data_IF_049568493430
#
_entry.id   IF_049568493430
#
_cell.length_a   1.000
_cell.length_b   1.000
_cell.length_c   1.000
_cell.angle_alpha   90.00
_cell.angle_beta   90.00
_cell.angle_gamma   90.00
#
_symmetry.space_group_name_H-M   'P 1'
#
loop_
_entity.id
_entity.type
_entity.pdbx_description
1 polymer ?
#
# COMPACT_ATOMS: atom_id res chain seq x y z
N UNK A 1 -35.25 66.21 10.47
CA UNK A 1 -33.79 65.19 10.71
C UNK A 1 -34.52 63.78 10.41
N UNK A 2 -33.97 63.20 9.77
CA UNK A 2 -33.98 62.31 9.95
C UNK A 2 -32.63 61.06 10.16
N UNK A 3 -33.46 60.30 11.19
CA UNK A 3 -32.14 59.02 11.97
C UNK A 3 -32.65 58.12 10.62
N UNK A 4 -31.18 58.19 9.84
CA UNK A 4 -30.95 56.76 9.32
C UNK A 4 -30.31 55.52 10.34
N UNK A 5 -30.97 54.46 10.40
CA UNK A 5 -30.48 53.25 11.33
C UNK A 5 -29.00 52.70 10.34
N UNK A 6 -28.04 52.77 10.90
CA UNK A 6 -26.88 51.56 10.12
C UNK A 6 -27.36 50.12 10.69
N UNK A 7 -27.32 50.05 9.65
CA UNK A 7 -27.50 48.52 10.07
C UNK A 7 -26.24 47.77 9.91
N UNK A 8 -25.68 47.51 11.21
CA UNK A 8 -24.45 46.20 11.58
C UNK A 8 -25.10 45.31 11.06
N UNK A 9 -24.09 44.72 9.84
CA UNK A 9 -24.35 43.29 9.14
C UNK A 9 -23.05 42.63 10.51
N UNK A 10 -23.05 41.04 10.85
CA UNK A 10 -22.51 40.22 11.27
C UNK A 10 -21.71 39.49 9.87
N UNK A 11 -20.48 40.02 9.72
CA UNK A 11 -19.44 39.38 9.06
C UNK A 11 -19.12 37.77 9.63
N UNK A 12 -19.94 36.75 9.45
CA UNK A 12 -19.78 35.66 9.62
C UNK A 12 -18.68 35.25 9.00
N UNK A 13 -17.33 35.05 9.64
CA UNK A 13 -16.20 34.27 9.04
C UNK A 13 -16.37 32.78 9.59
N UNK A 14 -16.79 32.18 8.66
CA UNK A 14 -16.91 31.00 8.49
C UNK A 14 -15.17 30.30 8.64
N UNK A 15 -15.15 29.95 9.73
CA UNK A 15 -13.29 29.50 9.88
C UNK A 15 -13.70 28.13 9.12
N UNK A 16 -13.48 28.30 8.11
CA UNK A 16 -12.49 26.96 7.13
C UNK A 16 -11.84 26.43 8.26
N UNK A 17 -11.96 25.50 8.94
CA UNK A 17 -11.04 24.48 9.51
C UNK A 17 -10.57 23.55 8.27
N UNK A 18 -8.76 23.83 7.81
CA UNK A 18 -8.24 23.31 6.92
C UNK A 18 -8.40 21.93 7.54
N UNK A 19 -8.80 21.14 7.23
CA UNK A 19 -8.28 19.49 7.15
C UNK A 19 -7.28 18.99 6.55
N UNK A 20 -6.16 19.15 7.60
CA UNK A 20 -4.67 18.78 7.40
C UNK A 20 -4.78 18.09 6.14
N UNK A 21 -4.20 18.26 4.73
CA UNK A 21 -4.21 17.34 3.80
C UNK A 21 -3.21 16.75 3.54
N UNK A 22 -2.85 15.48 4.41
CA UNK A 22 -1.27 14.84 3.78
C UNK A 22 -1.00 14.10 2.59
N UNK A 23 -1.99 14.26 2.02
CA UNK A 23 -2.06 13.00 0.43
C UNK A 23 -0.94 13.14 -0.24
N UNK A 24 -0.40 14.72 -0.14
CA UNK A 24 0.99 14.47 -0.93
C UNK A 24 2.29 13.72 0.04
N UNK A 25 2.26 13.97 1.03
CA UNK A 25 3.35 13.66 1.85
C UNK A 25 3.11 11.45 2.06
N UNK A 26 1.52 11.25 2.15
CA UNK A 26 1.89 10.06 2.04
C UNK A 26 1.90 9.42 0.91
N UNK A 27 1.78 10.40 -0.44
CA UNK A 27 1.76 9.76 -1.48
C UNK A 27 3.39 9.48 -1.78
N UNK A 28 4.17 10.40 -1.32
CA UNK A 28 5.55 10.13 -1.57
C UNK A 28 6.38 9.31 -0.40
N UNK A 29 5.54 9.13 0.57
CA UNK A 29 6.06 7.89 1.78
C UNK A 29 5.88 6.17 1.05
N UNK A 30 4.48 6.37 0.16
CA UNK A 30 4.46 5.36 -0.73
C UNK A 30 5.30 5.02 -1.74
N UNK A 31 5.62 5.96 -2.25
CA UNK A 31 6.69 5.95 -3.47
C UNK A 31 7.88 5.38 -3.18
N UNK A 32 8.11 5.95 -1.72
CA UNK A 32 9.43 5.78 -1.42
C UNK A 32 9.20 4.04 -0.94
N UNK A 33 8.35 3.91 -0.40
CA UNK A 33 8.11 2.37 -0.21
C UNK A 33 8.19 0.94 -1.29
N UNK A 34 7.98 2.06 -2.50
CA UNK A 34 7.69 0.91 -4.12
C UNK A 34 9.30 0.87 -4.27
N UNK A 35 9.95 2.22 -4.06
CA UNK A 35 11.61 2.03 -4.65
C UNK A 35 12.63 1.17 -3.67
N UNK A 36 11.57 1.00 -2.54
CA UNK A 36 12.71 0.20 -1.67
C UNK A 36 12.16 -1.12 -1.86
N UNK A 37 11.20 -1.64 -2.36
CA UNK A 37 10.92 -2.83 -3.05
C UNK A 37 11.94 -3.20 -3.71
N UNK A 38 11.19 -2.40 -4.93
CA UNK A 38 12.45 -2.29 -6.19
C UNK A 38 13.91 -2.58 -5.81
N UNK A 39 14.06 -2.08 -5.17
CA UNK A 39 15.75 -2.18 -5.05
C UNK A 39 16.01 -3.20 -4.17
N UNK A 40 15.35 -3.99 -3.75
CA UNK A 40 15.27 -4.94 -2.39
C UNK A 40 15.59 -4.42 -1.06
N UNK A 41 15.35 -3.42 -1.34
CA UNK A 41 16.51 -3.24 0.55
C UNK A 41 15.15 -2.88 1.21
N UNK A 42 14.82 -4.04 2.13
CA UNK A 42 14.13 -4.44 3.01
C UNK A 42 14.35 -3.54 4.46
N UNK A 43 15.78 -2.80 5.22
CA UNK A 43 16.07 -1.34 5.64
C UNK A 43 15.03 -0.78 5.34
N UNK A 44 14.93 -0.15 4.29
CA UNK A 44 14.07 1.15 4.13
C UNK A 44 12.46 0.49 4.12
N UNK A 45 12.25 -0.18 3.72
CA UNK A 45 11.27 -1.16 3.91
C UNK A 45 10.58 -0.65 5.23
N UNK A 46 11.55 -1.56 6.72
CA UNK A 46 11.34 -1.64 7.56
C UNK A 46 11.08 -0.16 8.48
N UNK A 47 11.93 0.78 7.99
CA UNK A 47 11.56 1.74 8.45
C UNK A 47 10.49 2.84 8.39
N UNK A 48 9.84 2.72 7.18
CA UNK A 48 8.45 3.16 6.86
C UNK A 48 7.38 2.49 7.49
N UNK A 49 7.67 1.22 7.95
CA UNK A 49 6.35 0.01 8.53
C UNK A 49 6.05 0.56 10.07
N UNK A 50 5.02 1.00 10.55
CA UNK A 50 5.02 0.73 12.42
C UNK A 50 5.12 -0.13 12.91
N UNK A 51 5.33 -0.24 14.18
CA UNK A 51 5.94 -1.35 14.81
C UNK A 51 4.82 -2.03 15.42
N UNK A 52 3.24 -1.75 14.82
CA UNK A 52 1.80 -2.83 15.48
C UNK A 52 1.26 -2.95 13.67
N UNK A 53 2.32 -2.78 12.83
CA UNK A 53 2.30 -2.82 11.42
C UNK A 53 1.28 -4.20 11.35
N UNK A 54 0.03 -4.43 10.45
CA UNK A 54 -0.80 -5.68 10.13
C UNK A 54 -0.72 -5.90 8.46
N UNK A 55 -0.18 -6.45 7.86
CA UNK A 55 -0.43 -7.12 6.30
C UNK A 55 -1.65 -7.75 5.79
N UNK A 56 -2.14 -7.64 5.28
CA UNK A 56 -3.19 -9.16 5.08
C UNK A 56 -3.30 -9.09 3.45
N UNK A 57 -3.70 -10.46 3.05
CA UNK A 57 -3.51 -10.96 2.00
C UNK A 57 -2.26 -11.46 1.53
N UNK A 58 -2.29 -12.18 -0.07
CA UNK A 58 -3.29 -11.76 -0.90
C UNK A 58 -4.48 -13.03 -0.78
N UNK A 59 -4.43 -14.34 0.08
CA UNK A 59 -5.40 -14.80 0.07
C UNK A 59 -6.53 -14.21 1.50
N UNK A 60 -7.47 -14.98 1.65
CA UNK A 60 -8.42 -14.83 2.63
C UNK A 60 -7.93 -15.77 4.22
N UNK A 61 -7.85 -14.67 5.01
CA UNK A 61 -7.73 -14.95 6.52
C UNK A 61 -5.95 -14.54 6.56
N UNK A 62 -5.02 -14.53 5.29
CA UNK A 62 -3.65 -14.30 5.42
C UNK A 62 -3.13 -12.99 6.30
N UNK A 63 -2.54 -13.01 7.46
CA UNK A 63 -2.16 -11.83 8.11
C UNK A 63 -0.44 -11.86 8.82
N UNK A 64 -0.52 -10.92 8.65
CA UNK A 64 1.52 -10.73 8.71
C UNK A 64 1.39 -9.27 9.63
N UNK A 65 2.51 -9.35 10.83
CA UNK A 65 2.81 -8.59 11.72
C UNK A 65 4.06 -8.03 11.30
N UNK A 66 4.58 -6.89 11.57
CA UNK A 66 5.78 -6.45 11.29
C UNK A 66 7.36 -7.25 11.41
N UNK A 67 7.47 -7.61 11.88
CA UNK A 67 8.82 -8.14 12.29
C UNK A 67 8.57 -9.56 11.31
N UNK A 68 7.56 -10.31 11.32
CA UNK A 68 7.35 -11.49 10.66
C UNK A 68 7.86 -11.03 8.83
N UNK A 69 6.85 -9.97 8.34
CA UNK A 69 7.15 -9.24 7.19
C UNK A 69 8.52 -9.16 6.98
N UNK A 70 8.82 -8.00 7.67
CA UNK A 70 10.72 -7.94 7.28
C UNK A 70 11.65 -9.45 7.21
N UNK A 71 11.22 -9.94 8.06
CA UNK A 71 11.74 -11.82 7.89
C UNK A 71 11.55 -12.45 7.15
N UNK A 72 10.33 -12.10 6.01
CA UNK A 72 10.00 -12.61 5.34
C UNK A 72 10.34 -11.97 4.08
N UNK A 73 10.65 -10.74 3.70
CA UNK A 73 11.48 -9.98 2.64
C UNK A 73 12.72 -10.09 2.77
N UNK A 74 13.65 -10.36 3.94
CA UNK A 74 15.04 -10.66 3.95
C UNK A 74 15.41 -11.98 3.26
N UNK A 75 14.03 -12.86 3.49
CA UNK A 75 14.27 -14.10 2.68
C UNK A 75 13.97 -14.70 1.44
N UNK A 76 12.90 -13.49 1.12
CA UNK A 76 12.68 -13.55 -0.01
C UNK A 76 13.62 -12.57 -1.37
N UNK A 77 14.32 -11.58 -0.57
CA UNK A 77 15.48 -11.27 -1.62
C UNK A 77 16.93 -11.82 -1.18
N UNK A 78 16.87 -12.79 0.09
CA UNK A 78 18.61 -13.75 -0.30
C UNK A 78 18.18 -14.79 -1.43
N UNK A 79 16.49 -15.25 -0.95
CA UNK A 79 17.03 -16.79 -1.68
C UNK A 79 15.57 -16.83 -2.87
N UNK A 80 14.44 -15.75 -3.47
CA UNK A 80 13.50 -15.83 -3.99
C UNK A 80 14.09 -14.94 -4.89
N UNK A 81 14.00 -13.64 -5.10
CA UNK A 81 14.32 -12.64 -5.51
C UNK A 81 15.01 -12.02 -6.59
N UNK A 82 15.68 -12.48 -7.35
CA UNK A 82 16.98 -11.29 -8.45
C UNK A 82 16.41 -9.81 -8.32
N UNK A 83 15.10 -9.39 -9.25
CA UNK A 83 14.92 -8.08 -8.98
C UNK A 83 13.09 -8.39 -8.98
N UNK A 84 12.56 -7.07 -8.56
CA UNK A 84 11.43 -6.77 -9.06
C UNK A 84 11.06 -5.21 -9.91
N UNK A 85 10.29 -5.01 -10.51
CA UNK A 85 9.91 -3.83 -11.11
C UNK A 85 8.23 -3.51 -11.21
N UNK A 86 8.24 -2.29 -10.93
CA UNK A 86 6.53 -1.55 -10.87
C UNK A 86 6.20 -0.79 -12.34
N UNK A 87 6.29 -1.81 -13.19
CA UNK A 87 5.78 -1.29 -14.21
C UNK A 87 4.10 -0.53 -14.07
N UNK A 88 3.84 0.71 -14.98
CA UNK A 88 2.59 1.18 -14.96
C UNK A 88 2.01 1.95 -13.80
N UNK A 89 3.04 1.56 -13.18
CA UNK A 89 2.29 2.07 -11.48
C UNK A 89 1.53 3.59 -11.15
N UNK A 90 0.12 3.38 -10.25
CA UNK A 90 -0.56 4.34 -10.17
C UNK A 90 -0.58 4.35 -8.76
N UNK A 91 -0.52 5.50 -8.09
CA UNK A 91 -1.14 5.72 -6.83
C UNK A 91 -2.51 6.72 -7.03
N UNK A 92 -2.56 6.31 -5.48
CA UNK A 92 -4.33 7.40 -5.51
C UNK A 92 -4.26 7.64 -4.06
N UNK A 93 -4.21 8.91 -3.21
CA UNK A 93 -5.13 9.31 -1.95
C UNK A 93 -6.22 9.13 -1.64
N UNK A 94 -6.73 8.10 -0.79
CA UNK A 94 -8.26 8.13 -0.53
C UNK A 94 -8.18 8.47 1.18
N UNK A 95 -9.34 9.20 1.20
CA UNK A 95 -9.58 9.31 2.95
C UNK A 95 -10.85 8.77 2.99
N UNK A 96 -11.26 7.71 3.66
CA UNK A 96 -11.97 7.29 4.81
C UNK A 96 -12.22 7.58 5.81
N UNK A 97 -13.84 8.60 5.80
CA UNK A 97 -14.75 9.35 6.45
C UNK A 97 -15.02 9.02 7.82
N UNK A 98 -15.56 7.82 7.94
CA UNK A 98 -15.89 6.67 9.48
C UNK A 98 -15.51 5.40 8.91
N UNK A 99 -15.91 5.05 9.97
CA UNK A 99 -16.24 3.23 10.22
C UNK A 99 -14.50 3.10 10.65
N UNK A 100 -14.50 1.53 10.93
CA UNK A 100 -13.03 0.68 11.44
C UNK A 100 -11.51 1.60 10.90
N UNK A 101 -12.00 1.37 9.28
CA UNK A 101 -10.83 1.65 8.69
C UNK A 101 -10.90 3.45 8.35
N UNK A 102 -11.29 4.36 9.35
CA UNK A 102 -11.14 5.36 8.98
C UNK A 102 -9.74 6.24 9.02
N UNK A 103 -9.21 7.34 8.15
CA UNK A 103 -8.16 7.34 7.74
C UNK A 103 -7.68 7.94 6.66
N UNK A 104 -6.61 8.28 6.17
CA UNK A 104 -5.78 8.63 5.42
C UNK A 104 -4.97 7.24 4.54
N UNK A 105 -5.11 6.99 3.52
CA UNK A 105 -5.21 5.18 2.78
C UNK A 105 -4.05 5.70 1.38
N UNK A 106 -3.43 5.02 0.99
CA UNK A 106 -3.10 5.52 -0.19
C UNK A 106 -3.28 3.72 -1.35
N UNK A 107 -4.05 3.86 -2.01
CA UNK A 107 -3.73 2.84 -3.32
C UNK A 107 -2.87 3.12 -4.25
N UNK A 108 -2.18 1.76 -4.16
CA UNK A 108 -1.55 1.68 -5.58
C UNK A 108 -1.68 0.12 -6.51
N UNK A 109 -1.92 0.77 -7.39
CA UNK A 109 -1.60 -0.80 -8.72
C UNK A 109 -1.17 -0.07 -9.24
N UNK A 110 -0.38 -1.36 -9.83
CA UNK A 110 0.99 -2.04 -10.83
C UNK A 110 0.73 -3.28 -11.79
N UNK A 111 1.64 -3.12 -12.53
CA UNK A 111 1.79 -3.99 -13.35
C UNK A 111 3.55 -4.57 -12.71
N UNK A 112 3.33 -5.80 -11.96
CA UNK A 112 4.46 -6.11 -11.19
C UNK A 112 5.32 -7.42 -12.54
N UNK A 113 6.41 -6.97 -12.56
CA UNK A 113 7.37 -8.17 -13.42
C UNK A 113 8.86 -8.50 -11.87
N UNK A 114 8.05 -9.58 -11.59
CA UNK A 114 9.36 -9.98 -10.97
C UNK A 114 10.12 -11.73 -11.55
N UNK A 115 11.09 -11.25 -11.37
CA UNK A 115 11.99 -12.21 -12.01
C UNK A 115 13.18 -13.22 -10.41
N UNK A 116 13.03 -13.99 -11.04
CA UNK A 116 13.46 -15.18 -9.77
C UNK A 116 14.91 -15.84 -9.99
N UNK A 117 15.51 -15.67 -8.90
CA UNK A 117 16.43 -16.40 -8.98
C UNK A 117 16.49 -17.93 -9.30
N UNK A 118 17.84 -18.58 -9.72
CA UNK A 118 18.17 -19.84 -10.29
C UNK A 118 17.65 -20.17 -11.09
N UNK A 119 17.32 -18.77 -12.13
CA UNK A 119 16.53 -19.35 -13.43
C UNK A 119 15.24 -19.74 -13.53
N UNK A 120 14.33 -19.71 -12.34
CA UNK A 120 13.04 -19.83 -11.82
C UNK A 120 11.98 -19.22 -12.76
N UNK A 121 12.40 -17.88 -13.42
CA UNK A 121 11.84 -17.53 -14.22
C UNK A 121 11.29 -16.22 -13.73
N UNK A 122 10.42 -15.57 -14.94
CA UNK A 122 9.74 -14.32 -14.48
C UNK A 122 8.33 -14.13 -14.56
N UNK A 123 7.62 -13.76 -13.55
CA UNK A 123 5.98 -13.77 -13.59
C UNK A 123 5.75 -11.97 -13.96
N UNK A 124 4.90 -11.84 -14.27
CA UNK A 124 4.22 -10.69 -15.03
C UNK A 124 2.99 -10.96 -14.10
N UNK A 125 2.37 -10.06 -13.57
CA UNK A 125 0.98 -9.94 -12.74
C UNK A 125 0.47 -8.07 -12.21
N UNK A 126 -0.72 -8.70 -12.55
CA UNK A 126 -1.26 -7.03 -11.54
C UNK A 126 -1.68 -7.40 -10.20
N UNK A 127 -1.66 -6.40 -9.60
CA UNK A 127 -1.21 -6.29 -8.26
C UNK A 127 -1.92 -4.84 -7.89
N UNK A 128 -2.57 -4.87 -6.39
CA UNK A 128 -3.06 -3.70 -6.45
C UNK A 128 -2.60 -3.81 -4.48
N UNK A 129 -2.45 -2.92 -3.53
CA UNK A 129 -1.68 -3.03 -2.22
C UNK A 129 -2.85 -1.46 -2.48
N UNK A 130 -3.01 -1.46 -0.71
CA UNK A 130 -3.81 -0.11 0.09
C UNK A 130 -3.04 0.10 1.32
N UNK A 131 -2.44 0.68 1.44
CA UNK A 131 -1.83 1.28 2.76
C UNK A 131 -2.74 2.47 3.59
N UNK A 132 -2.92 1.79 4.73
CA UNK A 132 -2.92 2.93 5.94
C UNK A 132 -2.09 3.87 6.84
N UNK A 133 -1.47 5.20 6.29
CA UNK A 133 -0.56 5.68 6.85
C UNK A 133 -1.68 6.51 7.77
N UNK A 134 -0.71 6.44 8.94
CA UNK A 134 -0.79 7.25 10.26
C UNK A 134 0.23 8.04 10.86
N UNK A 135 0.56 8.81 11.03
CA UNK A 135 1.73 10.13 11.77
C UNK A 135 3.33 9.69 10.81
N UNK A 136 3.27 9.00 9.26
CA UNK A 136 3.97 9.14 8.43
C UNK A 136 4.77 7.94 8.44
N UNK A 137 3.97 6.88 8.90
CA UNK A 137 3.85 4.98 9.00
C UNK A 137 3.23 4.54 8.18
N UNK A 138 2.76 3.56 7.83
CA UNK A 138 2.53 2.45 7.69
C UNK A 138 1.98 1.37 8.41
N UNK A 139 0.60 1.96 8.69
CA UNK A 139 0.12 0.90 10.05
C UNK A 139 -0.64 -0.53 10.13
N UNK A 140 -1.34 -0.22 8.14
CA UNK A 140 -1.86 -1.36 7.92
C UNK A 140 -1.79 -1.72 6.36
N UNK A 141 -1.85 -2.53 5.54
CA UNK A 141 -2.18 -2.83 4.06
C UNK A 141 -2.76 -4.03 3.78
N UNK A 142 -3.48 -3.93 2.47
CA UNK A 142 -4.01 -4.93 1.81
C UNK A 142 -3.07 -5.14 0.53
N UNK A 143 -3.18 -6.10 0.40
CA UNK A 143 -2.14 -6.74 -1.22
C UNK A 143 -3.15 -7.65 -2.00
N UNK A 144 -3.77 -7.76 -3.31
CA UNK A 144 -4.37 -8.31 -3.56
C UNK A 144 -3.59 -8.59 -4.83
N UNK A 145 -3.38 -9.85 -5.55
CA UNK A 145 -3.04 -10.57 -7.06
C UNK A 145 -3.41 -12.11 -6.90
N UNK A 146 -3.36 -12.40 -8.26
CA UNK A 146 -3.78 -13.54 -8.56
C UNK A 146 -2.60 -14.29 -8.63
N UNK A 147 -2.18 -15.20 -7.10
CA UNK A 147 -1.28 -16.06 -7.10
C UNK A 147 -1.18 -16.92 -7.96
N UNK A 148 -2.12 -18.01 -8.34
CA UNK A 148 -2.44 -19.11 -8.89
C UNK A 148 -1.98 -18.55 -10.41
N UNK A 149 -1.71 -17.53 -11.07
CA UNK A 149 -1.44 -16.90 -12.46
C UNK A 149 -0.02 -16.96 -12.11
N UNK A 150 0.81 -16.25 -11.35
CA UNK A 150 1.73 -16.32 -10.62
C UNK A 150 2.66 -17.74 -10.61
N UNK A 151 1.82 -18.69 -9.68
CA UNK A 151 2.67 -20.20 -10.21
C UNK A 151 2.35 -20.46 -11.46
N UNK A 152 1.34 -20.57 -11.81
CA UNK A 152 1.35 -20.91 -13.19
C UNK A 152 1.94 -20.29 -14.15
N UNK A 153 2.44 -19.10 -14.46
CA UNK A 153 3.83 -18.90 -15.23
C UNK A 153 4.95 -19.66 -14.98
N UNK A 154 5.10 -19.62 -13.28
CA UNK A 154 6.25 -20.64 -12.86
C UNK A 154 6.31 -22.01 -13.63
N UNK A 155 5.10 -22.59 -14.32
CA UNK A 155 5.10 -23.86 -14.64
C UNK A 155 4.24 -24.84 -13.49
N UNK A 156 3.96 -24.26 -12.35
CA UNK A 156 3.30 -24.78 -11.09
C UNK A 156 1.43 -25.31 -11.89
N UNK A 157 1.18 -26.76 -11.84
CA UNK A 157 -0.19 -26.95 -11.82
C UNK A 157 -1.09 -27.39 -11.05
N UNK A 158 -1.93 -26.88 -10.81
CA UNK A 158 -2.92 -27.42 -9.36
C UNK A 158 -3.94 -28.37 -9.93
N UNK A 159 -4.00 -29.46 -8.92
CA UNK A 159 -4.62 -30.58 -8.89
C UNK A 159 -5.35 -30.88 -8.08
N UNK A 160 -6.53 -31.63 -8.32
CA UNK A 160 -7.80 -31.20 -7.26
C UNK A 160 -7.60 -32.93 -7.04
N UNK A 161 -6.90 -32.83 -5.65
CA UNK A 161 -6.45 -34.81 -5.17
C UNK A 161 -7.63 -35.85 -4.91
N UNK A 162 -8.92 -35.06 -5.31
CA UNK A 162 -10.17 -36.11 -5.50
C UNK A 162 -10.71 -36.39 -6.73
N UNK A 163 -10.09 -35.92 -8.22
CA UNK A 163 -9.51 -36.33 -9.10
C UNK A 163 -8.16 -37.11 -9.92
N UNK A 164 -7.42 -37.87 -8.49
CA UNK A 164 -6.45 -38.61 -8.80
C UNK A 164 -6.86 -39.90 -8.26
#
# INVERSE_FOLDING_TARGET
KLILPLLLLPFLIGSCTSVNDHSEENLALIQNYIQAVENLDYDSMDAVLDDNYLGLGPSYGDSIGKVDAIKNWKYNVQNLYEKIDYSRSRNAAIKIMSGENQGDWISNWAELHITYKDDRGTVIIWANSIYQIVNGKIVKSYTFYNEADALNQLGYVFINPNNL
#
